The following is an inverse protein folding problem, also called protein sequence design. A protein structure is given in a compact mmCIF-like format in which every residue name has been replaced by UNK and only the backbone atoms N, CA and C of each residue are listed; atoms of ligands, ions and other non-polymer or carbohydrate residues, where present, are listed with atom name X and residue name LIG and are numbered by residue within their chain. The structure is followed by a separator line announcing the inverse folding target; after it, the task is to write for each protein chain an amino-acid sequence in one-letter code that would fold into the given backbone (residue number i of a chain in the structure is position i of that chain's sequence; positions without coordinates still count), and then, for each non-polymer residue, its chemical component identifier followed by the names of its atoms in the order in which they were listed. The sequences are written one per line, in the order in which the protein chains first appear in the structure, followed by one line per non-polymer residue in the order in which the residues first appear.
data_IF_896721845824
#
_entry.id   IF_896721845824
#
_cell.length_a   1.000
_cell.length_b   1.000
_cell.length_c   1.000
_cell.angle_alpha   90.00
_cell.angle_beta   90.00
_cell.angle_gamma   90.00
#
_symmetry.space_group_name_H-M   'P 1'
#
loop_
_entity.id
_entity.type
_entity.pdbx_description
1 polymer ?
#
# COMPACT_ATOMS: atom_id res chain seq x y z
N UNK A 1 3.73 12.06 -11.17
CA UNK A 1 5.48 11.93 -10.77
C UNK A 1 6.47 12.22 -11.36
N UNK A 2 7.36 12.68 -10.61
CA UNK A 2 8.51 13.90 -11.24
C UNK A 2 9.64 12.75 -11.59
N UNK A 3 10.39 12.83 -12.16
CA UNK A 3 11.36 11.94 -12.71
C UNK A 3 12.37 11.54 -11.37
N UNK A 4 12.58 12.45 -10.27
CA UNK A 4 13.42 11.74 -8.83
C UNK A 4 12.32 10.47 -8.60
N UNK A 5 10.95 10.84 -8.47
CA UNK A 5 10.11 10.07 -7.51
C UNK A 5 9.92 8.74 -8.58
N UNK A 6 9.89 8.52 -9.82
CA UNK A 6 10.06 7.33 -10.94
C UNK A 6 11.21 6.85 -10.66
N UNK A 7 12.55 7.07 -10.59
CA UNK A 7 13.85 6.63 -10.85
C UNK A 7 14.10 6.06 -8.96
N UNK A 8 13.61 6.62 -8.18
CA UNK A 8 13.24 6.05 -6.31
C UNK A 8 12.17 4.73 -6.23
N UNK A 9 11.15 4.75 -7.65
CA UNK A 9 10.15 3.67 -7.68
C UNK A 9 10.98 2.53 -8.21
N UNK A 10 11.20 2.58 -9.25
CA UNK A 10 12.45 2.07 -10.13
C UNK A 10 13.63 1.16 -9.26
N UNK A 11 13.86 1.82 -8.58
CA UNK A 11 14.90 1.48 -7.86
C UNK A 11 14.41 0.75 -6.54
N UNK A 12 13.46 0.97 -6.17
CA UNK A 12 12.82 0.10 -4.34
C UNK A 12 12.55 -0.92 -5.09
N UNK A 13 11.63 -1.42 -6.39
CA UNK A 13 11.00 -1.94 -7.03
C UNK A 13 12.47 -3.11 -7.37
N UNK A 14 13.60 -2.99 -7.52
CA UNK A 14 14.55 -3.68 -7.67
C UNK A 14 14.76 -4.74 -6.43
N UNK A 15 15.26 -3.33 -5.48
CA UNK A 15 15.86 -4.20 -3.93
C UNK A 15 14.80 -4.64 -3.53
N UNK A 16 13.76 -4.47 -3.92
CA UNK A 16 12.44 -5.59 -3.64
C UNK A 16 12.39 -7.35 -4.25
N UNK A 17 13.15 -6.97 -5.32
CA UNK A 17 13.07 -8.35 -6.38
C UNK A 17 14.14 -9.15 -5.35
N UNK A 18 15.68 -8.13 -5.34
CA UNK A 18 16.22 -8.72 -5.00
C UNK A 18 16.29 -9.67 -3.82
N UNK A 19 15.28 -8.29 -2.44
CA UNK A 19 15.30 -8.95 -0.99
C UNK A 19 14.77 -10.17 -1.03
N UNK A 20 13.41 -10.39 -1.80
CA UNK A 20 12.56 -11.99 -2.07
C UNK A 20 12.90 -12.76 -2.64
N UNK A 21 14.18 -12.41 -3.45
CA UNK A 21 15.10 -14.02 -4.20
C UNK A 21 15.46 -14.80 -2.98
N UNK A 22 16.24 -13.67 -1.91
CA UNK A 22 16.74 -14.21 -0.58
C UNK A 22 15.71 -14.88 0.01
N UNK A 23 14.52 -14.66 0.45
CA UNK A 23 13.58 -15.52 0.89
C UNK A 23 13.01 -16.84 0.59
N UNK A 24 13.00 -17.86 1.70
CA UNK A 24 12.63 -18.80 1.47
C UNK A 24 11.56 -18.99 1.25
N UNK A 25 10.85 -18.52 2.57
CA UNK A 25 9.29 -18.27 3.29
C UNK A 25 9.02 -17.07 2.01
N UNK A 26 7.92 -17.37 1.52
CA UNK A 26 6.52 -16.72 0.91
C UNK A 26 6.19 -15.25 1.80
N UNK A 27 5.64 -15.99 3.03
CA UNK A 27 5.12 -15.03 3.86
C UNK A 27 6.43 -13.94 3.88
N UNK A 28 7.50 -13.78 4.21
CA UNK A 28 8.67 -13.16 4.42
C UNK A 28 9.32 -12.18 3.45
N UNK A 29 8.44 -12.09 2.13
CA UNK A 29 8.51 -11.38 1.18
C UNK A 29 7.93 -10.35 1.24
N UNK A 30 8.38 -9.30 0.37
CA UNK A 30 7.90 -7.90 0.06
C UNK A 30 6.47 -8.28 -0.88
N UNK A 31 7.04 -8.80 -2.24
CA UNK A 31 5.74 -9.02 -3.01
C UNK A 31 5.45 -7.74 -3.80
N UNK A 32 6.18 -6.47 -4.00
CA UNK A 32 5.78 -5.94 -4.61
C UNK A 32 4.85 -5.83 -5.66
N UNK A 33 3.69 -5.18 -5.98
CA UNK A 33 3.50 -4.92 -6.76
C UNK A 33 4.13 -4.74 -8.76
N UNK A 34 3.74 -5.35 -9.77
CA UNK A 34 4.05 -5.28 -10.84
C UNK A 34 4.52 -3.81 -11.07
N UNK A 35 5.55 -2.89 -11.59
CA UNK A 35 5.55 -1.69 -11.87
C UNK A 35 4.20 -0.80 -12.91
N UNK A 36 4.37 -1.83 -13.65
CA UNK A 36 3.00 -1.47 -14.67
C UNK A 36 1.79 -1.70 -13.77
N UNK A 37 1.69 -2.53 -12.94
CA UNK A 37 0.09 -2.69 -12.77
C UNK A 37 0.21 -1.66 -11.17
N UNK A 38 1.09 -1.11 -10.75
CA UNK A 38 1.39 -0.21 -9.87
C UNK A 38 0.86 1.85 -10.78
N UNK A 39 1.12 1.87 -11.81
CA UNK A 39 1.39 2.79 -12.91
C UNK A 39 0.04 2.64 -13.21
N UNK A 40 -1.18 1.53 -13.63
CA UNK A 40 -2.21 1.45 -13.38
C UNK A 40 -3.17 1.92 -12.87
N UNK A 41 -2.93 1.38 -11.67
CA UNK A 41 -3.24 1.40 -10.07
C UNK A 41 -3.21 3.51 -10.14
N UNK A 42 -2.46 4.01 -9.55
CA UNK A 42 -1.77 5.03 -10.15
C UNK A 42 -3.11 5.90 -11.02
N UNK A 43 -3.19 5.42 -12.19
CA UNK A 43 -3.89 6.04 -13.00
C UNK A 43 -5.41 5.88 -12.92
N UNK A 44 -5.90 4.90 -12.61
CA UNK A 44 -7.15 4.47 -11.89
C UNK A 44 -7.46 5.47 -11.31
N UNK A 45 -6.69 5.70 -9.70
CA UNK A 45 -7.17 6.74 -8.62
C UNK A 45 -7.56 8.09 -9.48
N UNK A 46 -6.46 8.51 -10.30
CA UNK A 46 -6.37 9.57 -10.58
C UNK A 46 -7.11 10.29 -11.68
N UNK A 47 -7.29 9.32 -12.17
CA UNK A 47 -9.03 9.39 -13.30
C UNK A 47 -10.46 9.60 -11.84
N UNK A 48 -10.15 8.27 -11.01
CA UNK A 48 -11.79 8.42 -10.36
C UNK A 48 -11.63 9.60 -9.04
N UNK A 49 -10.45 9.64 -8.67
CA UNK A 49 -10.45 11.12 -7.96
C UNK A 49 -11.33 11.00 -6.92
N UNK A 50 -11.10 9.72 -5.59
CA UNK A 50 -11.45 9.42 -4.61
C UNK A 50 -11.33 10.15 -3.70
N UNK A 51 -12.43 10.16 -2.88
CA UNK A 51 -12.27 11.24 -1.23
C UNK A 51 -11.58 10.84 -0.23
N UNK A 52 -11.87 9.47 -0.06
CA UNK A 52 -11.09 8.64 1.09
C UNK A 52 -10.71 7.43 0.19
N UNK A 53 -9.46 6.83 0.32
CA UNK A 53 -8.50 5.87 -0.02
C UNK A 53 -7.92 4.90 1.39
N UNK A 54 -8.55 3.83 0.97
CA UNK A 54 -7.94 2.81 2.13
C UNK A 54 -7.01 1.39 1.68
N UNK A 55 -5.39 1.36 1.87
CA UNK A 55 -4.80 0.49 1.40
C UNK A 55 -4.73 -0.85 3.01
N UNK A 56 -5.10 -1.92 2.28
CA UNK A 56 -5.23 -3.22 3.36
C UNK A 56 -3.69 -3.86 2.98
N UNK A 57 -2.41 -3.90 3.46
CA UNK A 57 -1.30 -4.39 2.95
C UNK A 57 -0.34 -3.42 2.81
N UNK A 58 0.37 -2.68 3.60
CA UNK A 58 1.75 -1.70 3.23
C UNK A 58 2.89 -2.41 2.29
N UNK A 59 3.18 -3.56 3.21
CA UNK A 59 4.64 -3.71 2.69
C UNK A 59 5.59 -2.84 3.09
N UNK A 60 6.64 -2.50 1.97
CA UNK A 60 7.45 -2.10 2.22
C UNK A 60 7.14 -0.41 1.78
N UNK A 61 5.68 0.16 1.49
CA UNK A 61 5.22 0.96 0.69
C UNK A 61 5.19 1.26 -0.68
N UNK A 62 5.66 0.30 -1.40
CA UNK A 62 5.88 0.59 -2.62
C UNK A 62 4.52 0.89 -3.80
N UNK A 63 3.50 0.43 -3.42
CA UNK A 63 1.97 0.48 -3.97
C UNK A 63 1.32 1.63 -2.77
N UNK A 64 1.71 2.20 -2.01
CA UNK A 64 1.61 3.09 -1.34
C UNK A 64 1.94 4.38 -1.51
N UNK A 65 3.34 4.78 -2.44
CA UNK A 65 3.76 5.61 -3.13
C UNK A 65 3.38 5.78 -4.54
N UNK A 66 3.10 5.08 -4.84
CA UNK A 66 2.27 5.22 -6.39
C UNK A 66 1.03 5.66 -6.40
N UNK A 67 0.38 4.70 -5.35
CA UNK A 67 -1.02 5.99 -4.87
C UNK A 67 -0.66 7.37 -4.09
N UNK A 68 0.20 7.43 -3.33
CA UNK A 68 0.56 8.80 -2.82
C UNK A 68 1.01 10.12 -3.79
N UNK A 69 1.22 9.25 -4.97
CA UNK A 69 1.55 10.78 -6.02
C UNK A 69 0.85 11.78 -6.37
N UNK A 70 -0.75 10.70 -6.13
CA UNK A 70 -2.16 11.69 -6.76
C UNK A 70 -2.98 11.60 -5.87
N UNK A 71 -2.92 10.99 -4.64
CA UNK A 71 -4.07 11.24 -3.69
C UNK A 71 -3.79 11.16 -1.84
N UNK A 72 -4.32 11.16 -1.25
CA UNK A 72 -3.95 10.86 -0.02
C UNK A 72 -4.73 9.86 0.48
N UNK A 73 -4.26 9.22 1.16
CA UNK A 73 -4.49 7.67 1.42
C UNK A 73 -4.28 7.37 3.28
N UNK A 74 -4.93 6.57 3.57
CA UNK A 74 -4.61 5.50 4.74
C UNK A 74 -4.20 3.75 4.22
N UNK A 75 -3.08 3.64 5.20
CA UNK A 75 -2.70 2.30 4.85
C UNK A 75 -2.43 1.77 6.30
N UNK A 76 -2.77 0.54 6.20
CA UNK A 76 -2.94 -0.74 7.17
C UNK A 76 -1.88 -1.78 6.99
N UNK A 77 -1.01 -2.15 8.07
CA UNK A 77 -0.40 -3.85 7.92
C UNK A 77 -0.30 -3.85 9.44
N UNK A 78 -0.43 -5.20 9.24
CA UNK A 78 -0.38 -5.91 10.74
C UNK A 78 0.69 -5.85 11.35
N UNK A 79 2.05 -5.71 10.68
CA UNK A 79 2.83 -6.15 11.00
C UNK A 79 4.27 -4.96 11.74
N UNK A 80 4.65 -4.74 12.52
CA UNK A 80 5.29 -3.46 12.61
C UNK A 80 6.59 -2.90 12.18
N UNK A 81 6.99 -4.19 11.73
CA UNK A 81 8.74 -4.09 11.38
C UNK A 81 8.56 -3.69 9.72
N UNK A 82 7.56 -4.23 8.74
CA UNK A 82 7.22 -4.00 7.38
C UNK A 82 7.12 -2.30 7.67
N UNK A 83 5.95 -1.98 8.72
CA UNK A 83 5.32 -0.63 8.89
C UNK A 83 7.05 0.79 9.24
N UNK A 84 7.92 -0.14 9.61
CA UNK A 84 9.08 0.78 9.83
C UNK A 84 9.50 0.87 8.69
N UNK A 85 9.74 -0.26 7.93
CA UNK A 85 10.75 0.15 6.63
C UNK A 85 9.38 1.09 5.38
N UNK A 86 8.13 0.79 5.55
CA UNK A 86 7.62 1.70 4.61
C UNK A 86 7.46 3.11 5.15
N UNK A 87 7.48 3.19 6.30
CA UNK A 87 7.97 4.84 6.71
C UNK A 87 9.15 5.49 6.00
N UNK A 88 10.05 4.92 6.21
CA UNK A 88 11.28 4.93 5.79
C UNK A 88 11.16 5.16 4.66
N UNK A 89 10.99 4.66 3.35
CA UNK A 89 10.55 5.20 1.75
C UNK A 89 9.48 5.62 1.62
N UNK A 90 8.37 5.69 2.24
CA UNK A 90 7.37 7.64 1.79
C UNK A 90 8.57 8.39 2.41
N UNK A 91 9.30 8.63 3.35
CA UNK A 91 10.19 10.21 3.46
C UNK A 91 11.09 10.03 2.56
N UNK A 92 11.85 9.07 2.04
CA UNK A 92 12.74 8.99 1.25
C UNK A 92 11.94 9.40 -0.45
N UNK A 93 11.01 9.05 -0.68
CA UNK A 93 9.80 9.52 -1.74
C UNK A 93 9.30 10.68 -1.50
N UNK A 94 9.02 11.77 0.02
CA UNK A 94 8.67 12.80 -0.18
C UNK A 94 6.97 12.39 0.18
N UNK A 95 6.38 11.82 0.33
CA UNK A 95 5.18 11.61 0.39
C UNK A 95 4.60 11.00 1.85
N UNK A 96 5.72 10.97 2.62
CA UNK A 96 5.07 10.83 4.18
C UNK A 96 3.77 11.42 4.77
N UNK A 97 4.03 12.64 4.27
CA UNK A 97 2.91 13.43 4.78
C UNK A 97 1.63 13.41 4.55
N UNK A 98 1.45 12.62 3.07
CA UNK A 98 0.12 12.19 2.52
C UNK A 98 -0.75 10.95 2.81
N UNK A 99 0.29 10.66 3.47
CA UNK A 99 -0.21 8.73 3.78
C UNK A 99 -0.36 8.94 5.97
N UNK A 100 -1.53 8.50 5.70
CA UNK A 100 -1.88 7.72 7.49
C UNK A 100 -1.91 6.66 7.86
N UNK A 101 -0.76 6.24 8.12
CA UNK A 101 -0.08 4.71 8.49
C UNK A 101 -0.79 4.00 9.76
N UNK A 102 -1.49 3.16 9.81
CA UNK A 102 -2.04 2.42 10.94
C UNK A 102 -0.90 1.10 11.40
N UNK A 103 -1.00 0.99 12.06
CA UNK A 103 -0.36 -0.49 12.66
C UNK A 103 -1.29 -1.58 13.16
N UNK A 104 -1.87 -2.28 13.02
CA UNK A 104 -3.57 -2.87 13.41
C UNK A 104 -3.89 -3.82 12.12
N UNK A 105 -4.41 -4.89 12.94
CA UNK A 105 -5.45 -6.06 11.88
C UNK A 105 -6.46 -5.14 11.19
N UNK A 106 -6.46 -5.71 9.52
CA UNK A 106 -7.33 -4.93 8.69
C UNK A 106 -8.40 -4.94 9.18
N UNK A 107 -9.10 -6.47 9.61
CA UNK A 107 -10.65 -6.42 10.11
C UNK A 107 -10.78 -5.43 11.12
N UNK A 108 -9.89 -5.55 11.97
CA UNK A 108 -10.37 -4.28 12.90
C UNK A 108 -10.30 -3.17 12.15
N UNK A 109 -9.81 -2.16 12.03
CA UNK A 109 -9.80 -1.00 11.20
C UNK A 109 -11.06 -1.25 10.20
N UNK A 110 -11.72 -2.14 9.72
CA UNK A 110 -12.56 -2.20 8.22
C UNK A 110 -14.10 -1.87 9.08
N UNK A 111 -14.14 -2.37 10.62
CA UNK A 111 -15.17 -2.83 11.63
C UNK A 111 -15.43 -1.18 12.25
N UNK A 112 -14.08 -0.65 12.64
CA UNK A 112 -13.95 0.58 13.22
C UNK A 112 -14.58 1.31 12.23
N UNK A 113 -14.53 1.22 10.58
CA UNK A 113 -14.99 1.93 9.95
C UNK A 113 -16.15 2.21 9.15
N UNK A 114 -17.12 1.09 10.05
CA UNK A 114 -18.19 0.78 9.62
C UNK A 114 -19.28 1.52 9.07
N UNK A 115 -18.95 2.79 9.73
CA UNK A 115 -19.97 3.91 9.66
C UNK A 115 -19.48 4.90 8.45
N UNK A 116 -17.96 5.17 8.27
CA UNK A 116 -17.48 5.64 7.03
C UNK A 116 -16.79 5.22 6.03
N UNK A 117 -17.81 5.55 4.46
CA UNK A 117 -17.25 4.64 3.35
C UNK A 117 -16.15 5.14 2.87
N UNK A 118 -15.56 3.89 2.32
CA UNK A 118 -14.32 4.16 1.47
C UNK A 118 -14.62 4.55 -0.19
N UNK A 119 -14.30 5.61 -0.81
CA UNK A 119 -14.51 5.56 -1.89
C UNK A 119 -13.54 5.32 -2.72
N UNK A 120 -12.72 4.35 -2.10
CA UNK A 120 -11.84 3.11 -2.81
C UNK A 120 -10.93 2.04 -1.96
N UNK A 121 -11.30 1.18 -2.02
CA UNK A 121 -10.39 0.39 -0.98
C UNK A 121 -9.36 -0.31 -2.10
N UNK A 122 -7.77 -0.48 -1.42
CA UNK A 122 -7.19 -1.58 -2.39
C UNK A 122 -6.50 -2.84 -1.70
N UNK A 123 -6.82 -3.76 -1.70
CA UNK A 123 -6.66 -4.96 -1.51
C UNK A 123 -4.89 -5.80 -1.96
N UNK A 124 -4.27 -5.78 -1.04
CA UNK A 124 -2.97 -6.25 -1.48
C UNK A 124 -2.45 -6.96 0.01
N UNK A 125 -3.18 -8.04 0.41
CA UNK A 125 -2.80 -8.95 1.97
C UNK A 125 -3.01 -9.97 1.68
N UNK A 126 -3.25 -10.99 2.18
CA UNK A 126 -3.37 -12.45 2.31
C UNK A 126 -5.13 -12.79 1.44
N UNK A 127 -5.00 -13.35 0.42
CA UNK A 127 -5.96 -13.59 -0.37
C UNK A 127 -7.08 -14.20 0.37
N UNK A 128 -6.75 -15.09 1.54
CA UNK A 128 -7.32 -15.77 1.94
C UNK A 128 -8.47 -15.48 3.21
N UNK A 129 -7.76 -13.45 3.40
CA UNK A 129 -8.57 -12.85 4.43
C UNK A 129 -9.67 -12.44 3.62
N UNK A 130 -9.75 -12.02 2.49
CA UNK A 130 -10.67 -11.44 1.72
C UNK A 130 -12.05 -11.36 2.04
N UNK A 131 -12.12 -13.13 2.29
CA UNK A 131 -13.87 -13.73 2.06
C UNK A 131 -14.32 -13.14 3.86
N UNK A 132 -12.93 -12.71 4.98
CA UNK A 132 -13.51 -12.30 5.87
C UNK A 132 -13.82 -10.80 6.01
N UNK A 133 -13.49 -9.82 5.35
CA UNK A 133 -13.24 -8.74 4.72
C UNK A 133 -14.39 -7.66 4.07
N UNK A 134 -15.43 -9.40 3.30
CA UNK A 134 -15.67 -8.79 2.36
C UNK A 134 -17.56 -8.55 3.32
N UNK A 135 -18.16 -8.68 4.25
CA UNK A 135 -18.93 -7.68 4.85
C UNK A 135 -19.08 -6.43 5.15
N UNK A 136 -17.54 -6.00 5.52
CA UNK A 136 -17.42 -5.20 5.78
C UNK A 136 -16.50 -3.99 4.91
N UNK A 137 -16.59 -4.35 3.20
CA UNK A 137 -15.97 -3.51 2.11
C UNK A 137 -17.52 -2.78 1.63
N UNK A 138 -17.55 -1.70 2.45
CA UNK A 138 -18.56 -0.67 2.19
C UNK A 138 -17.70 0.44 1.84
#
# INVERSE_FOLDING_TARGET
MTPDLAAFLDKLYAEGQEFDAEQPDRLDRRRNLESESAALLRSLIYGISPKSVLELGTSNGYSTIWMADVVNLTTVDNDPERSLDAAANLRAAGVEEKVQRIVADGATVLADSADEQWDFIFLDAEQSLYVNWWPDLQ
#
